data_IF_015965355346
#
_entry.id   IF_015965355346
#
_cell.length_a   1.000
_cell.length_b   1.000
_cell.length_c   1.000
_cell.angle_alpha   90.00
_cell.angle_beta   90.00
_cell.angle_gamma   90.00
#
_symmetry.space_group_name_H-M   'P 1'
#
loop_
_entity.id
_entity.type
_entity.pdbx_description
1 polymer ?
#
# COMPACT_ATOMS: atom_id res chain seq x y z
N UNK A 1 16.15 -5.67 13.94
CA UNK A 1 15.08 -5.23 13.82
C UNK A 1 14.07 -5.69 12.87
N UNK A 2 12.66 -6.26 12.65
CA UNK A 2 12.07 -6.20 11.71
C UNK A 2 11.32 -5.01 11.21
N UNK A 3 11.45 -4.76 10.08
CA UNK A 3 10.84 -3.97 9.31
C UNK A 3 9.36 -3.38 8.99
N UNK A 4 8.94 -2.64 9.59
CA UNK A 4 7.35 -1.78 9.96
C UNK A 4 6.85 -2.36 8.95
N UNK A 5 5.43 -2.94 8.83
CA UNK A 5 5.01 -3.48 8.12
C UNK A 5 3.29 -3.35 7.99
N UNK A 6 2.73 -2.61 7.29
CA UNK A 6 1.38 -2.32 7.56
C UNK A 6 0.67 -2.51 6.15
N UNK A 7 -0.32 -3.17 6.08
CA UNK A 7 -1.41 -3.52 4.71
C UNK A 7 -2.77 -2.46 5.12
N UNK A 8 -3.32 -1.77 4.03
CA UNK A 8 -4.54 -1.17 4.34
C UNK A 8 -5.75 -2.27 3.51
N UNK A 9 -6.69 -2.57 4.29
CA UNK A 9 -7.90 -3.03 3.95
C UNK A 9 -8.96 -2.52 3.99
N UNK A 10 -9.87 -2.25 2.38
CA UNK A 10 -10.76 -1.95 2.45
C UNK A 10 -12.38 -2.51 3.35
N UNK A 11 -11.64 -3.80 3.31
CA UNK A 11 -13.30 -4.78 3.92
C UNK A 11 -13.34 -4.45 5.13
N UNK A 12 -14.41 -4.28 5.87
CA UNK A 12 -14.92 -3.89 7.35
C UNK A 12 -15.55 -4.95 8.04
N UNK A 13 -14.78 -5.79 8.83
CA UNK A 13 -15.44 -7.20 9.39
C UNK A 13 -16.17 -6.24 10.65
N UNK A 14 -17.13 -7.11 11.07
CA UNK A 14 -17.62 -6.95 12.70
C UNK A 14 -16.79 -7.01 13.16
N UNK A 15 -15.77 -8.46 13.23
CA UNK A 15 -14.37 -7.63 14.73
C UNK A 15 -13.99 -6.65 14.74
N UNK A 16 -13.64 -5.96 13.29
CA UNK A 16 -12.96 -4.64 13.44
C UNK A 16 -13.62 -3.58 13.90
N UNK A 17 -14.96 -3.37 13.63
CA UNK A 17 -15.64 -2.62 14.22
C UNK A 17 -15.56 -2.68 15.94
N UNK A 18 -15.76 -3.88 16.77
CA UNK A 18 -15.28 -4.09 17.81
C UNK A 18 -14.21 -3.05 18.22
N UNK A 19 -12.94 -3.76 17.55
CA UNK A 19 -11.42 -2.99 17.53
C UNK A 19 -11.17 -1.88 17.74
N UNK A 20 -12.41 -1.37 16.44
CA UNK A 20 -12.54 0.24 16.60
C UNK A 20 -12.95 0.89 17.51
N UNK A 21 -14.59 0.16 18.45
CA UNK A 21 -14.58 0.53 19.49
C UNK A 21 -13.65 0.50 20.49
N UNK A 22 -13.02 -0.36 20.97
CA UNK A 22 -12.17 -0.55 22.39
C UNK A 22 -11.09 0.64 21.59
N UNK A 23 -10.37 1.00 20.77
CA UNK A 23 -9.17 1.93 20.34
C UNK A 23 -9.75 3.32 20.67
N UNK A 24 -11.31 3.37 20.33
CA UNK A 24 -11.71 5.05 20.78
C UNK A 24 -12.67 5.33 22.26
N UNK A 25 -12.09 4.16 22.79
CA UNK A 25 -12.53 4.15 24.10
C UNK A 25 -11.93 5.03 25.06
N UNK A 26 -10.20 5.14 24.65
CA UNK A 26 -9.16 5.32 25.12
C UNK A 26 -8.76 6.97 24.64
N UNK A 27 -8.95 8.07 25.84
CA UNK A 27 -8.57 8.86 25.69
C UNK A 27 -7.44 9.27 25.43
N UNK A 28 -6.20 8.52 25.61
CA UNK A 28 -5.05 9.10 24.41
C UNK A 28 -5.07 8.48 23.42
N UNK A 29 -5.98 7.96 22.55
CA UNK A 29 -6.24 7.62 21.37
C UNK A 29 -6.83 8.43 20.85
N UNK A 30 -8.35 9.12 21.06
CA UNK A 30 -8.91 9.99 20.75
C UNK A 30 -8.77 11.73 21.07
N UNK A 31 -7.46 11.94 22.11
CA UNK A 31 -7.51 13.25 22.32
C UNK A 31 -7.26 14.08 21.19
N UNK A 32 -5.97 13.90 19.90
CA UNK A 32 -6.28 14.71 19.30
C UNK A 32 -7.73 14.15 17.60
N UNK A 33 -8.31 13.74 17.62
CA UNK A 33 -9.30 13.43 16.87
C UNK A 33 -10.85 13.86 17.03
N UNK A 34 -10.72 15.25 16.00
CA UNK A 34 -11.86 16.31 16.19
C UNK A 34 -13.08 15.48 16.23
N UNK A 35 -13.74 14.16 16.23
CA UNK A 35 -14.55 13.96 15.83
C UNK A 35 -14.97 12.76 17.02
N UNK A 36 -14.53 12.32 17.33
CA UNK A 36 -13.73 10.94 18.44
C UNK A 36 -15.17 10.30 18.89
N UNK A 37 -15.93 11.01 19.50
CA UNK A 37 -16.92 10.85 20.56
C UNK A 37 -18.57 10.29 19.61
N UNK A 38 -18.55 11.10 18.37
CA UNK A 38 -19.64 10.60 17.49
C UNK A 38 -19.42 9.42 16.76
N UNK A 39 -18.06 8.91 16.75
CA UNK A 39 -17.42 8.01 16.12
C UNK A 39 -17.77 6.83 16.90
N UNK A 40 -17.55 6.60 18.12
CA UNK A 40 -17.52 5.48 18.62
C UNK A 40 -19.46 5.04 19.09
N UNK A 41 -20.24 5.86 19.42
CA UNK A 41 -21.45 5.75 19.45
C UNK A 41 -22.49 5.05 18.20
N UNK A 42 -21.67 5.80 16.98
CA UNK A 42 -21.94 5.43 15.59
C UNK A 42 -22.33 3.89 15.70
N UNK A 43 -20.54 3.73 15.93
CA UNK A 43 -20.29 2.17 15.64
C UNK A 43 -20.95 0.90 16.23
N UNK A 44 -20.92 1.53 17.52
CA UNK A 44 -21.79 1.27 18.43
C UNK A 44 -23.36 0.36 18.27
N UNK A 45 -23.94 1.44 17.82
CA UNK A 45 -25.39 1.92 17.14
C UNK A 45 -25.51 0.67 15.28
N UNK A 46 -24.62 0.98 15.12
CA UNK A 46 -24.13 -0.24 13.65
C UNK A 46 -24.48 -1.59 14.12
N UNK A 47 -23.34 -1.66 15.44
CA UNK A 47 -22.99 -3.01 15.26
C UNK A 47 -24.51 -3.75 16.37
N UNK A 48 -24.94 -2.66 17.06
CA UNK A 48 -26.29 -3.51 17.44
C UNK A 48 -26.73 -4.01 16.97
N UNK A 49 -27.53 -3.02 15.92
CA UNK A 49 -28.60 -3.14 14.98
C UNK A 49 -28.74 -3.97 13.83
N UNK A 50 -27.56 -4.35 13.00
CA UNK A 50 -26.82 -4.65 12.11
C UNK A 50 -26.21 -5.94 12.37
N UNK A 51 -26.77 -7.67 11.89
CA UNK A 51 -26.03 -8.65 12.11
C UNK A 51 -25.72 -9.22 10.60
N UNK A 52 -24.77 -8.13 9.65
CA UNK A 52 -23.99 -8.59 8.61
C UNK A 52 -22.57 -8.67 9.53
N UNK A 53 -22.08 -9.63 8.77
CA UNK A 53 -20.91 -9.77 8.93
C UNK A 53 -19.74 -8.71 8.39
N UNK A 54 -20.15 -7.83 7.26
CA UNK A 54 -18.79 -7.20 6.87
C UNK A 54 -19.70 -5.85 6.44
N UNK A 55 -19.42 -4.82 7.13
CA UNK A 55 -19.87 -3.34 7.33
C UNK A 55 -19.26 -2.26 7.09
N UNK A 56 -18.54 -2.49 5.58
CA UNK A 56 -17.69 -1.66 4.65
C UNK A 56 -18.40 -0.06 4.28
N UNK A 57 -19.63 -0.44 3.85
CA UNK A 57 -21.09 0.80 3.31
C UNK A 57 -21.40 1.65 4.54
N UNK A 58 -20.87 0.99 5.77
CA UNK A 58 -21.33 1.82 6.50
C UNK A 58 -20.00 3.26 7.30
N UNK A 59 -18.98 2.45 6.74
CA UNK A 59 -17.96 3.08 7.01
C UNK A 59 -17.30 4.19 6.29
N UNK A 60 -18.22 4.05 4.89
CA UNK A 60 -17.60 4.60 3.30
C UNK A 60 -18.27 6.05 2.97
N UNK A 61 -19.09 6.32 4.19
CA UNK A 61 -19.65 7.59 4.04
C UNK A 61 -19.09 8.96 3.98
N UNK A 62 -19.04 9.32 3.07
CA UNK A 62 -17.83 11.08 2.54
C UNK A 62 -16.83 10.55 2.26
N UNK A 63 -16.15 9.42 2.20
CA UNK A 63 -15.17 8.97 1.76
C UNK A 63 -14.69 7.42 1.84
N UNK A 64 -13.10 7.35 1.24
CA UNK A 64 -12.77 5.49 2.05
C UNK A 64 -12.10 5.54 3.17
N UNK A 65 -13.05 4.31 4.22
CA UNK A 65 -12.24 3.58 5.30
C UNK A 65 -11.44 2.75 5.07
N UNK A 66 -10.73 2.39 5.65
CA UNK A 66 -9.46 0.83 5.45
C UNK A 66 -9.01 1.11 7.14
N UNK A 67 -9.38 -0.49 7.38
CA UNK A 67 -7.85 -1.16 8.60
C UNK A 67 -7.18 -1.24 8.26
N UNK A 68 -6.17 -0.63 9.43
CA UNK A 68 -4.77 -0.86 9.12
C UNK A 68 -4.67 -2.36 9.92
N UNK A 69 -3.57 -3.22 9.23
CA UNK A 69 -3.21 -4.79 10.08
C UNK A 69 -1.14 -4.58 9.28
N UNK A 70 -1.13 -5.26 10.69
CA UNK A 70 0.10 -5.62 10.43
C UNK A 70 0.91 -6.56 10.07
N UNK A 71 2.34 -7.39 9.77
CA UNK A 71 2.50 -8.80 9.10
C UNK A 71 2.20 -9.95 9.14
N UNK A 72 1.10 -9.77 10.57
CA UNK A 72 0.78 -11.29 11.18
C UNK A 72 -1.13 -10.68 11.33
N UNK A 73 -1.26 -10.19 10.58
CA UNK A 73 -2.56 -9.68 9.79
C UNK A 73 -3.75 -9.45 11.35
N UNK A 74 -2.78 -8.60 12.21
CA UNK A 74 -3.39 -7.81 13.62
C UNK A 74 -3.76 -6.81 13.13
N UNK A 75 -5.05 -6.28 13.27
CA UNK A 75 -5.68 -5.06 13.06
C UNK A 75 -4.71 -3.95 14.21
N UNK A 76 -4.36 -2.83 13.83
CA UNK A 76 -3.73 -2.19 14.47
C UNK A 76 -3.95 -0.72 14.41
N UNK A 77 -4.78 -0.11 13.65
CA UNK A 77 -5.45 1.00 12.89
C UNK A 77 -6.47 1.29 12.14
N UNK A 78 -6.35 2.45 11.76
CA UNK A 78 -7.13 2.91 10.19
C UNK A 78 -6.96 3.81 9.94
N UNK A 79 -6.91 3.98 8.78
CA UNK A 79 -7.18 5.18 7.52
C UNK A 79 -8.36 5.72 6.91
N UNK A 80 -8.26 7.09 7.32
CA UNK A 80 -9.73 7.07 6.22
C UNK A 80 -9.23 8.55 5.52
N UNK A 81 -9.68 7.97 4.02
CA UNK A 81 -9.08 8.88 2.79
C UNK A 81 -10.82 9.77 2.58
N UNK A 82 -10.55 10.83 2.45
CA UNK A 82 -11.61 11.89 2.54
C UNK A 82 -11.57 12.74 1.39
N UNK A 83 -12.43 12.84 -0.13
CA UNK A 83 -12.36 13.08 -0.76
C UNK A 83 -12.77 14.80 -1.15
N UNK A 84 -11.85 15.86 -1.33
CA UNK A 84 -12.68 17.25 -1.56
C UNK A 84 -12.61 17.72 -2.72
N UNK A 85 -13.55 17.60 -3.61
CA UNK A 85 -12.97 18.02 -5.05
C UNK A 85 -11.65 16.88 -5.74
N UNK A 86 -10.61 18.06 -5.91
CA UNK A 86 -9.29 16.99 -6.06
C UNK A 86 -8.29 16.50 -5.17
N UNK A 87 -8.79 17.37 -4.10
CA UNK A 87 -8.10 16.99 -2.76
C UNK A 87 -8.29 15.68 -2.31
N UNK A 88 -7.52 15.46 -1.28
CA UNK A 88 -7.20 14.09 -0.43
C UNK A 88 -7.24 14.28 0.98
N UNK A 89 -8.12 14.38 2.22
CA UNK A 89 -7.97 14.52 3.65
C UNK A 89 -7.60 13.26 4.62
N UNK A 90 -6.53 13.16 4.36
CA UNK A 90 -6.10 11.69 5.22
C UNK A 90 -6.44 11.94 6.61
N UNK A 91 -6.98 10.77 7.70
CA UNK A 91 -7.06 10.74 9.07
C UNK A 91 -6.97 9.17 8.84
N UNK A 92 -5.56 9.10 10.23
CA UNK A 92 -5.27 8.26 10.42
C UNK A 92 -5.06 7.98 12.06
N UNK A 93 -4.88 6.75 12.48
CA UNK A 93 -5.18 6.13 13.83
C UNK A 93 -4.62 5.21 14.03
N UNK A 94 -3.69 5.05 15.28
CA UNK A 94 -2.75 3.60 15.74
C UNK A 94 -3.30 3.37 17.16
N UNK A 95 -3.92 2.27 17.02
CA UNK A 95 -4.84 2.07 18.34
C UNK A 95 -4.29 2.07 19.62
N UNK A 96 -4.04 0.40 19.63
CA UNK A 96 -3.07 0.10 21.10
C UNK A 96 -2.07 0.49 21.12
N UNK A 97 -1.61 1.25 22.12
CA UNK A 97 -0.48 2.36 23.05
C UNK A 97 0.94 1.41 22.84
N UNK A 98 0.68 0.01 22.92
CA UNK A 98 1.65 -0.85 22.65
C UNK A 98 2.54 -0.51 21.22
N UNK A 99 1.55 -0.69 20.38
CA UNK A 99 2.26 -0.11 18.84
C UNK A 99 2.92 0.78 18.51
N UNK A 100 2.69 1.98 19.51
CA UNK A 100 3.34 3.14 19.49
C UNK A 100 5.06 3.34 19.72
N UNK A 101 5.43 4.33 18.98
CA UNK A 101 6.58 4.04 18.70
C UNK A 101 7.68 3.15 17.84
N UNK A 102 6.53 1.82 17.40
CA UNK A 102 7.49 1.27 16.22
C UNK A 102 7.06 1.52 14.73
N UNK A 103 7.01 2.63 14.79
CA UNK A 103 7.04 3.37 12.92
C UNK A 103 5.43 3.49 12.27
N UNK A 104 4.64 2.27 13.03
CA UNK A 104 3.57 1.93 12.00
C UNK A 104 2.74 3.18 11.48
N UNK A 105 2.50 4.27 12.29
CA UNK A 105 1.87 5.28 11.69
C UNK A 105 2.38 5.91 10.25
N UNK A 106 4.03 6.03 10.33
CA UNK A 106 4.86 6.42 9.21
C UNK A 106 4.44 5.47 7.77
N UNK A 107 4.90 3.55 7.92
CA UNK A 107 3.91 3.18 7.05
C UNK A 107 2.75 2.85 6.76
N UNK A 108 1.28 3.03 7.85
CA UNK A 108 0.13 3.84 6.94
C UNK A 108 0.29 4.87 6.45
N UNK A 109 1.11 6.35 6.91
CA UNK A 109 0.80 6.97 5.68
C UNK A 109 1.57 6.64 4.15
N UNK A 110 2.24 5.90 4.31
CA UNK A 110 3.31 5.76 2.97
C UNK A 110 1.80 4.54 2.04
N UNK A 111 1.17 3.65 2.76
CA UNK A 111 0.37 2.70 1.91
C UNK A 111 -1.05 3.96 2.07
N UNK A 112 -1.59 4.74 2.56
CA UNK A 112 -2.52 6.21 2.55
C UNK A 112 -2.13 6.86 0.97
N UNK A 113 -1.07 7.58 1.30
CA UNK A 113 -0.53 8.03 -0.36
C UNK A 113 -0.59 7.00 -1.29
N UNK A 114 0.02 6.00 -1.42
CA UNK A 114 -0.41 5.05 -2.44
C UNK A 114 -1.68 4.82 -2.83
N UNK A 115 -2.55 4.66 -2.15
CA UNK A 115 -4.44 4.88 -2.61
C UNK A 115 -4.57 5.95 -2.87
N UNK A 116 -4.21 7.20 -2.26
CA UNK A 116 -4.75 8.38 -3.00
C UNK A 116 -4.05 8.92 -4.10
N UNK A 117 -3.39 9.03 -4.22
CA UNK A 117 -2.25 9.65 -5.67
C UNK A 117 -2.29 8.54 -7.02
N UNK A 118 -2.67 6.87 -6.48
CA UNK A 118 -2.51 5.95 -7.67
C UNK A 118 -4.13 5.35 -7.93
N UNK A 119 -4.88 5.41 -6.77
CA UNK A 119 -6.13 4.75 -6.88
C UNK A 119 -7.14 6.17 -7.09
N UNK A 120 -7.19 6.88 -6.14
CA UNK A 120 -8.30 8.09 -6.00
C UNK A 120 -8.27 8.93 -6.60
N UNK A 121 -6.94 9.21 -7.65
CA UNK A 121 -6.07 10.36 -8.38
C UNK A 121 -5.99 11.24 -7.64
N UNK A 122 -5.81 11.66 -6.32
CA UNK A 122 -5.97 13.09 -5.39
C UNK A 122 -4.76 13.53 -6.06
N UNK A 123 -5.19 14.91 -6.65
CA UNK A 123 -3.83 16.23 -7.22
C UNK A 123 -2.89 16.47 -5.65
N UNK A 124 -3.38 16.75 -4.03
CA UNK A 124 -3.36 16.88 -2.73
C UNK A 124 -3.87 16.12 -2.29
N UNK A 125 -2.74 15.22 -0.98
CA UNK A 125 -3.33 15.13 -0.37
C UNK A 125 -2.87 15.77 1.38
N UNK A 126 -3.61 15.62 1.92
CA UNK A 126 -3.96 17.07 3.28
C UNK A 126 -3.96 16.36 4.66
N UNK A 127 -2.75 16.41 5.38
CA UNK A 127 -3.25 16.15 6.80
C UNK A 127 -3.43 17.26 7.97
N UNK A 128 -5.04 17.23 8.22
CA UNK A 128 -5.14 18.43 9.51
C UNK A 128 -4.54 17.70 11.21
N UNK A 129 -3.61 18.33 11.91
CA UNK A 129 -2.90 17.99 12.78
C UNK A 129 -2.89 18.88 14.10
N UNK A 130 -3.47 18.36 15.50
CA UNK A 130 -3.73 19.03 16.71
C UNK A 130 -2.05 19.85 16.76
N UNK A 131 -2.01 20.95 17.22
CA UNK A 131 -0.56 21.58 17.30
C UNK A 131 0.01 20.96 18.24
N UNK A 132 -0.13 20.27 19.18
CA UNK A 132 0.35 20.00 20.29
C UNK A 132 1.04 18.52 19.94
N UNK A 133 0.33 17.70 19.11
CA UNK A 133 0.49 16.24 18.17
C UNK A 133 1.90 16.01 17.27
N UNK A 134 2.86 16.27 18.24
CA UNK A 134 4.18 16.53 18.04
C UNK A 134 4.87 15.47 17.21
N UNK A 135 3.77 14.18 17.82
CA UNK A 135 4.16 12.93 16.86
C UNK A 135 3.54 12.31 15.91
N UNK A 136 2.65 12.68 15.74
CA UNK A 136 1.52 13.37 14.11
C UNK A 136 2.48 14.02 13.51
N UNK A 137 2.78 14.70 13.83
CA UNK A 137 3.60 15.95 12.88
C UNK A 137 4.45 15.37 12.51
N UNK A 138 5.84 14.74 13.05
CA UNK A 138 6.88 14.53 12.89
C UNK A 138 6.96 13.33 11.70
N UNK A 139 5.68 12.05 11.97
CA UNK A 139 5.33 11.24 11.02
C UNK A 139 4.81 11.56 9.37
N UNK A 140 3.90 12.58 9.15
CA UNK A 140 4.15 13.21 8.38
C UNK A 140 5.23 13.95 8.01
N UNK A 141 5.84 14.82 8.07
CA UNK A 141 7.06 14.83 8.06
C UNK A 141 8.07 14.20 7.27
N UNK A 142 8.48 13.08 8.05
CA UNK A 142 9.17 12.09 7.85
C UNK A 142 8.58 11.56 6.51
N UNK A 143 7.61 11.09 6.36
CA UNK A 143 6.83 10.79 5.10
C UNK A 143 7.23 11.96 3.69
N UNK A 144 7.25 12.75 3.87
CA UNK A 144 7.85 14.15 2.57
C UNK A 144 6.85 14.93 3.03
N UNK A 145 5.62 14.79 3.50
CA UNK A 145 4.60 16.68 3.93
C UNK A 145 5.63 17.37 4.44
N UNK A 146 4.49 18.79 3.82
CA UNK A 146 5.39 19.97 4.14
C UNK A 146 4.20 20.54 4.76
N UNK A 147 4.56 21.76 5.50
CA UNK A 147 3.41 22.43 6.35
C UNK A 147 2.84 23.87 5.03
N UNK A 148 1.40 23.50 4.54
CA UNK A 148 0.70 24.11 4.36
C UNK A 148 0.25 25.23 4.94
N UNK A 149 -0.58 25.22 5.94
CA UNK A 149 -1.24 26.18 6.63
C UNK A 149 -1.08 26.00 7.94
N UNK A 150 -1.46 27.39 8.80
CA UNK A 150 -0.42 27.09 10.05
C UNK A 150 -1.98 27.70 11.30
N UNK A 151 -2.36 27.29 12.08
CA UNK A 151 -2.88 27.93 13.27
C UNK A 151 -2.27 27.78 14.61
N UNK A 152 -3.25 28.79 15.64
CA UNK A 152 -2.67 28.19 16.88
C UNK A 152 -3.23 26.70 17.45
N UNK A 153 -4.22 26.10 17.14
CA UNK A 153 -5.18 24.98 17.04
C UNK A 153 -4.31 23.88 16.24
N UNK A 154 -3.98 23.98 14.73
CA UNK A 154 -4.32 23.23 14.15
C UNK A 154 -2.93 23.53 13.08
N UNK A 155 -2.21 22.55 12.96
CA UNK A 155 -1.16 22.38 11.67
C UNK A 155 -1.80 21.06 10.31
N UNK A 156 -1.48 22.30 9.47
CA UNK A 156 -2.03 21.35 7.96
C UNK A 156 -0.89 21.10 7.15
N UNK A 157 -0.36 19.80 6.66
CA UNK A 157 0.26 19.40 6.34
C UNK A 157 0.03 19.03 4.90
N UNK A 158 0.36 19.10 3.86
CA UNK A 158 0.41 18.31 2.45
C UNK A 158 1.24 18.12 1.76
N UNK A 159 0.93 17.44 0.74
CA UNK A 159 1.71 16.21 0.10
C UNK A 159 1.23 16.46 -1.47
N UNK A 160 1.51 16.74 -2.38
CA UNK A 160 1.14 16.62 -3.81
C UNK A 160 1.82 15.63 -4.69
N UNK A 161 0.76 15.60 -5.51
CA UNK A 161 1.40 13.95 -6.46
C UNK A 161 2.75 14.18 -7.11
N UNK A 162 2.97 15.54 -7.55
CA UNK A 162 3.96 15.45 -8.36
C UNK A 162 5.62 15.13 -7.45
N UNK A 163 5.56 15.72 -6.17
CA UNK A 163 6.00 15.60 -4.74
C UNK A 163 6.26 14.06 -4.33
N UNK A 164 5.20 13.47 -4.37
CA UNK A 164 4.83 12.15 -4.32
C UNK A 164 5.48 10.84 -5.12
N UNK A 165 5.15 11.41 -6.46
CA UNK A 165 5.98 10.66 -7.67
C UNK A 165 7.76 10.76 -7.74
N UNK A 166 8.11 12.44 -7.29
CA UNK A 166 9.57 12.84 -7.31
C UNK A 166 10.10 11.84 -6.00
N UNK A 167 9.39 11.81 -5.24
CA UNK A 167 10.32 10.76 -3.69
C UNK A 167 10.19 9.60 -4.10
N UNK A 168 9.29 8.42 -4.59
CA UNK A 168 9.11 7.36 -5.09
C UNK A 168 10.56 7.17 -6.15
N UNK A 169 10.81 7.69 -7.01
CA UNK A 169 11.90 7.99 -8.09
C UNK A 169 13.13 8.43 -7.31
N UNK A 170 13.70 9.15 -6.41
CA UNK A 170 14.54 10.08 -5.47
C UNK A 170 15.05 9.07 -4.19
N UNK A 171 14.13 8.46 -3.79
CA UNK A 171 14.69 8.20 -2.31
C UNK A 171 13.19 7.27 -1.82
N UNK A 172 13.30 5.76 -2.41
CA UNK A 172 12.64 4.73 -1.96
C UNK A 172 13.11 4.36 -0.39
N UNK A 173 11.68 4.24 0.20
CA UNK A 173 11.89 4.60 1.85
C UNK A 173 12.58 3.30 2.17
N UNK A 174 13.64 3.42 2.82
CA UNK A 174 14.86 2.69 3.31
C UNK A 174 14.98 1.38 3.37
N UNK A 175 13.37 1.17 3.85
CA UNK A 175 12.70 -0.22 4.38
C UNK A 175 12.24 -1.25 3.67
N UNK A 176 12.48 -0.51 1.89
CA UNK A 176 11.87 -1.23 0.87
C UNK A 176 12.78 -1.91 0.10
N UNK A 177 12.34 -3.07 -1.00
CA UNK A 177 13.40 -3.88 -1.37
C UNK A 177 13.26 -3.29 -3.01
N UNK A 178 14.83 -2.38 -3.19
CA UNK A 178 14.52 -2.13 -4.58
C UNK A 178 14.51 -2.72 -5.67
N UNK A 179 13.12 -2.89 -6.69
CA UNK A 179 13.32 -3.73 -7.68
C UNK A 179 13.30 -3.13 -9.02
N UNK A 180 13.90 -3.69 -10.14
CA UNK A 180 14.32 -3.33 -10.96
C UNK A 180 13.16 -3.18 -12.43
N UNK A 181 13.38 -2.76 -13.27
CA UNK A 181 12.86 -2.82 -14.63
C UNK A 181 12.62 -2.39 -16.13
N UNK A 182 13.13 -3.35 -16.95
CA UNK A 182 14.02 -2.65 -18.11
C UNK A 182 12.71 -1.29 -18.79
N UNK A 183 13.51 -0.92 -19.17
CA UNK A 183 13.09 0.43 -19.99
C UNK A 183 11.86 0.33 -21.23
N UNK A 184 12.65 -1.11 -21.45
CA UNK A 184 11.31 -1.89 -22.67
C UNK A 184 9.49 -1.82 -21.64
N UNK A 185 9.78 -3.15 -20.77
CA UNK A 185 8.81 -3.35 -20.27
C UNK A 185 8.06 -2.17 -19.27
N UNK A 186 8.61 -0.90 -18.92
CA UNK A 186 8.33 0.13 -18.44
C UNK A 186 7.76 0.68 -19.32
N UNK A 187 8.04 0.58 -20.52
CA UNK A 187 7.52 1.87 -21.60
C UNK A 187 5.55 0.93 -21.99
N UNK A 188 6.12 -0.26 -21.87
CA UNK A 188 4.53 -1.42 -22.33
C UNK A 188 3.39 -1.37 -21.49
N UNK A 189 4.11 -1.74 -20.30
CA UNK A 189 3.32 -1.72 -19.16
C UNK A 189 2.62 -0.27 -18.90
N UNK A 190 3.16 0.83 -18.92
CA UNK A 190 2.82 1.77 -18.91
C UNK A 190 1.56 2.68 -19.87
N UNK A 191 1.40 2.06 -21.11
CA UNK A 191 0.93 1.96 -22.05
C UNK A 191 -0.42 1.38 -21.59
N UNK A 192 -0.28 0.17 -21.26
CA UNK A 192 -1.26 -0.84 -21.03
C UNK A 192 -2.59 -0.24 -19.89
N UNK A 193 -1.32 0.37 -18.61
CA UNK A 193 -2.65 0.92 -17.75
C UNK A 193 -2.89 2.21 -18.23
N UNK A 194 -3.05 2.72 -18.98
CA UNK A 194 -3.01 3.63 -19.28
C UNK A 194 -4.93 3.70 -19.74
N UNK A 195 -5.28 2.42 -20.04
CA UNK A 195 -6.53 1.87 -20.52
C UNK A 195 -7.59 1.25 -19.13
N UNK A 196 -6.66 0.96 -18.58
CA UNK A 196 -7.40 0.06 -16.99
C UNK A 196 -7.58 1.28 -15.72
N UNK A 197 -8.96 0.65 -15.03
CA UNK A 197 -9.30 1.26 -14.47
C UNK A 197 -8.53 0.98 -12.59
N UNK A 198 -8.10 2.50 -12.10
CA UNK A 198 -6.63 2.24 -11.44
C UNK A 198 -7.18 1.61 -10.04
N UNK A 199 -8.09 1.30 -9.64
CA UNK A 199 -8.49 0.20 -8.48
C UNK A 199 -7.98 -0.86 -9.06
N UNK A 200 -7.79 -1.59 -9.99
CA UNK A 200 -7.31 -3.18 -10.46
C UNK A 200 -5.87 -2.72 -10.42
N UNK A 201 -5.56 -1.96 -10.89
CA UNK A 201 -3.25 -1.77 -10.97
C UNK A 201 -2.86 -0.73 -10.49
N UNK A 202 -3.67 -0.01 -9.13
CA UNK A 202 -2.49 1.29 -8.31
C UNK A 202 -1.32 0.31 -7.76
N UNK A 203 -1.67 -1.07 -7.58
CA UNK A 203 0.14 -1.66 -7.09
C UNK A 203 0.90 -1.56 -8.17
N UNK A 204 0.80 -1.95 -8.86
CA UNK A 204 1.51 -2.33 -10.20
C UNK A 204 1.81 -0.36 -10.47
N UNK A 205 1.36 0.57 -10.58
CA UNK A 205 1.63 1.65 -10.85
C UNK A 205 2.60 2.18 -9.61
N UNK A 206 2.24 1.86 -8.73
CA UNK A 206 2.77 2.23 -7.43
C UNK A 206 4.61 1.64 -7.62
N UNK A 207 4.69 0.51 -8.31
CA UNK A 207 6.10 -0.17 -8.73
C UNK A 207 6.28 0.16 -9.27
N UNK A 208 5.88 0.30 -10.57
CA UNK A 208 6.14 0.37 -11.76
C UNK A 208 7.38 2.32 -11.53
N UNK A 209 6.38 3.09 -10.55
CA UNK A 209 7.33 4.21 -10.48
C UNK A 209 8.17 4.04 -9.40
N UNK A 210 8.66 3.37 -8.11
CA UNK A 210 9.06 3.43 -7.64
C UNK A 210 10.41 2.88 -8.34
N UNK A 211 10.24 1.88 -9.45
CA UNK A 211 11.20 0.78 -9.76
C UNK A 211 12.42 1.39 -10.35
N UNK A 212 13.58 0.57 -10.14
CA UNK A 212 15.14 1.41 -10.88
C UNK A 212 14.97 0.93 -12.26
N UNK A 213 15.18 1.70 -13.34
CA UNK A 213 15.03 1.63 -14.78
C UNK A 213 16.24 1.32 -15.32
N UNK A 214 16.32 0.13 -15.41
CA UNK A 214 17.69 -0.01 -16.44
C UNK A 214 17.78 -0.78 -17.73
N UNK A 215 18.98 -0.34 -18.29
CA UNK A 215 18.89 -1.14 -19.76
C UNK A 215 18.85 -2.36 -19.97
N UNK A 216 18.00 -3.29 -20.86
CA UNK A 216 17.72 -4.24 -20.87
C UNK A 216 18.75 -5.38 -21.43
N UNK A 217 20.27 -4.60 -21.74
CA UNK A 217 21.28 -5.33 -21.62
C UNK A 217 22.12 -5.39 -20.16
N UNK A 218 21.86 -4.71 -19.63
CA UNK A 218 22.35 -4.54 -18.16
C UNK A 218 21.38 -5.25 -17.01
N UNK A 219 20.16 -5.59 -17.15
CA UNK A 219 19.32 -6.40 -16.08
C UNK A 219 19.95 -7.73 -15.73
N UNK A 220 20.41 -7.69 -14.13
CA UNK A 220 20.94 -8.66 -13.87
C UNK A 220 20.29 -9.78 -14.07
N UNK A 221 20.92 -10.85 -14.47
CA UNK A 221 19.97 -12.21 -14.57
C UNK A 221 19.39 -13.28 -13.76
N UNK A 222 19.52 -12.72 -12.57
CA UNK A 222 18.52 -13.22 -11.55
C UNK A 222 17.29 -12.41 -10.70
N UNK A 223 17.04 -11.19 -11.76
CA UNK A 223 15.56 -10.50 -11.55
C UNK A 223 14.58 -10.93 -12.31
N UNK A 224 13.43 -11.39 -11.58
CA UNK A 224 12.13 -11.39 -12.24
C UNK A 224 11.70 -9.87 -13.14
N UNK A 225 12.21 -10.40 -14.62
CA UNK A 225 11.50 -9.29 -15.91
C UNK A 225 10.62 -9.90 -16.26
N UNK A 226 9.60 -9.40 -16.90
CA UNK A 226 8.13 -9.45 -17.98
C UNK A 226 8.71 -11.07 -18.88
N UNK A 227 8.23 -12.04 -18.79
CA UNK A 227 8.15 -13.49 -19.40
C UNK A 227 9.68 -14.38 -18.42
N UNK A 228 9.52 -14.17 -17.65
CA UNK A 228 10.44 -14.65 -16.47
C UNK A 228 9.98 -15.94 -16.00
N UNK A 229 10.55 -16.72 -16.01
CA UNK A 229 9.72 -18.03 -14.77
C UNK A 229 10.41 -18.15 -13.91
N UNK A 230 9.98 -18.40 -12.66
CA UNK A 230 10.80 -18.43 -11.45
C UNK A 230 9.91 -19.60 -10.24
N UNK A 231 10.92 -20.01 -9.62
CA UNK A 231 10.54 -20.69 -7.91
C UNK A 231 10.33 -19.62 -7.31
N UNK A 232 9.13 -19.49 -6.95
CA UNK A 232 8.51 -18.65 -6.03
C UNK A 232 8.26 -19.66 -4.50
N UNK A 233 8.63 -18.64 -3.35
CA UNK A 233 7.59 -19.86 -1.91
C UNK A 233 6.71 -18.82 -1.52
N UNK A 234 5.66 -18.89 -1.66
CA UNK A 234 4.60 -18.26 -0.70
C UNK A 234 4.38 -18.85 0.55
N UNK A 235 4.61 -18.38 1.66
CA UNK A 235 5.00 -19.26 3.28
C UNK A 235 5.60 -20.24 3.20
N UNK A 236 5.19 -21.30 3.06
CA UNK A 236 5.72 -23.07 3.35
C UNK A 236 5.44 -23.66 1.79
N UNK A 237 4.82 -22.86 0.61
CA UNK A 237 4.57 -23.62 -0.57
C UNK A 237 5.62 -22.78 -1.51
N UNK A 238 6.31 -24.04 -2.55
CA UNK A 238 7.09 -23.57 -3.52
C UNK A 238 6.16 -23.71 -4.47
N UNK A 239 6.30 -22.90 -5.67
CA UNK A 239 5.58 -23.17 -7.01
C UNK A 239 6.18 -22.81 -8.54
N UNK A 240 6.23 -23.00 -9.07
CA UNK A 240 7.12 -22.60 -10.28
C UNK A 240 5.63 -21.98 -11.14
N UNK A 241 6.52 -20.35 -11.35
CA UNK A 241 5.69 -19.32 -11.99
C UNK A 241 6.00 -18.90 -13.59
N UNK A 242 5.38 -18.09 -14.16
CA UNK A 242 6.01 -17.13 -15.11
C UNK A 242 5.14 -15.96 -15.49
N UNK A 243 6.20 -14.87 -15.10
CA UNK A 243 5.40 -13.69 -14.98
C UNK A 243 5.10 -13.34 -16.53
N UNK A 244 3.67 -13.10 -17.01
CA UNK A 244 3.74 -12.69 -18.21
C UNK A 244 2.82 -11.52 -18.46
N UNK A 245 2.54 -11.05 -19.33
CA UNK A 245 1.59 -9.85 -19.99
C UNK A 245 0.35 -10.21 -20.05
N UNK A 246 -0.51 -9.45 -19.68
CA UNK A 246 -2.24 -10.41 -19.33
C UNK A 246 -2.57 -10.71 -20.51
N UNK A 247 -2.81 -10.51 -21.65
CA UNK A 247 -2.79 -11.36 -22.99
C UNK A 247 -2.88 -12.75 -23.08
N UNK A 248 -1.24 -13.27 -21.83
CA UNK A 248 -0.41 -14.56 -21.92
C UNK A 248 -0.71 -15.62 -20.91
N UNK A 249 -1.82 -15.11 -20.36
CA UNK A 249 -2.17 -15.01 -18.29
C UNK A 249 -2.99 -16.53 -19.12
N UNK A 250 -2.35 -17.55 -17.59
CA UNK A 250 -3.10 -18.91 -17.89
C UNK A 250 -2.75 -19.49 -16.53
N UNK A 251 -3.71 -19.56 -15.82
CA UNK A 251 -3.63 -19.91 -14.13
C UNK A 251 -3.24 -21.46 -14.51
N UNK A 252 -3.43 -22.52 -15.33
CA UNK A 252 -3.54 -23.92 -15.33
C UNK A 252 -2.62 -24.23 -16.00
N UNK A 253 -1.56 -23.07 -16.24
CA UNK A 253 0.10 -23.49 -17.11
C UNK A 253 0.99 -22.61 -16.01
N UNK A 254 0.88 -22.41 -14.81
CA UNK A 254 1.49 -21.43 -14.09
C UNK A 254 1.83 -20.01 -14.60
N UNK A 255 1.05 -19.53 -15.55
CA UNK A 255 1.62 -18.26 -16.11
C UNK A 255 0.87 -17.42 -15.76
N UNK A 256 1.03 -16.77 -14.79
CA UNK A 256 0.24 -15.39 -13.67
C UNK A 256 0.69 -13.60 -14.94
N UNK A 257 -0.31 -13.21 -14.81
CA UNK A 257 -0.67 -11.87 -15.05
C UNK A 257 0.30 -11.37 -14.27
N UNK A 258 1.10 -10.08 -14.92
CA UNK A 258 1.55 -8.99 -14.39
C UNK A 258 0.71 -8.23 -13.64
N UNK A 259 -0.79 -7.96 -13.51
CA UNK A 259 -1.99 -7.71 -13.17
C UNK A 259 -2.47 -8.22 -12.07
N UNK A 260 -2.07 -9.41 -12.11
CA UNK A 260 -2.65 -10.47 -10.61
C UNK A 260 -1.89 -9.91 -9.60
N UNK A 261 -2.49 -9.93 -8.50
CA UNK A 261 -2.00 -9.90 -7.10
C UNK A 261 -0.23 -10.31 -6.74
N UNK A 262 0.10 -11.74 -7.67
CA UNK A 262 1.31 -12.29 -7.18
C UNK A 262 1.90 -11.95 -8.30
N UNK A 263 1.55 -11.27 -9.63
CA UNK A 263 2.34 -11.11 -10.58
C UNK A 263 2.97 -9.53 -10.45
N UNK A 264 2.10 -8.61 -9.74
CA UNK A 264 2.51 -7.67 -9.60
C UNK A 264 3.36 -7.54 -8.50
N UNK A 265 3.12 -8.24 -7.51
CA UNK A 265 4.13 -8.42 -6.25
C UNK A 265 5.63 -9.25 -7.07
N UNK A 266 5.94 -10.11 -7.75
CA UNK A 266 7.34 -10.57 -8.16
C UNK A 266 7.83 -9.95 -9.06
N UNK A 267 7.01 -8.61 -9.88
CA UNK A 267 7.85 -7.95 -10.69
C UNK A 267 8.74 -7.02 -10.03
N UNK A 268 10.10 -7.48 -10.69
CA UNK A 268 11.84 -6.53 -10.65
C UNK A 268 11.83 -7.35 -9.30
N UNK A 269 11.88 -7.94 -8.29
CA UNK A 269 12.61 -8.73 -7.17
C UNK A 269 13.54 -9.51 -7.78
N UNK A 270 14.88 -9.56 -7.37
CA UNK A 270 15.88 -10.80 -7.34
C UNK A 270 15.37 -11.78 -6.40
N UNK A 271 16.54 -13.07 -6.89
CA UNK A 271 16.73 -14.29 -6.46
C UNK A 271 17.34 -13.98 -5.01
N UNK A 272 16.48 -14.63 -4.03
CA UNK A 272 16.74 -14.20 -2.53
C UNK A 272 16.33 -13.64 -2.06
N UNK A 273 15.48 -12.33 -2.36
CA UNK A 273 15.09 -11.65 -2.06
C UNK A 273 13.82 -12.22 -1.09
N UNK A 274 13.32 -11.42 0.04
CA UNK A 274 12.03 -11.88 0.74
C UNK A 274 11.18 -10.73 1.05
N UNK A 275 10.38 -10.98 1.48
CA UNK A 275 9.12 -9.86 1.34
C UNK A 275 7.91 -9.79 1.90
N UNK A 276 6.86 -8.95 2.43
CA UNK A 276 5.80 -9.17 2.58
C UNK A 276 4.94 -8.47 1.69
N UNK A 277 4.06 -9.41 1.07
CA UNK A 277 2.58 -8.44 0.03
C UNK A 277 1.44 -9.36 0.77
N UNK A 278 0.45 -8.27 0.96
CA UNK A 278 -1.15 -9.03 0.71
C UNK A 278 -1.77 -9.51 -0.45
N UNK A 279 -2.05 -10.11 -0.42
CA UNK A 279 -2.85 -11.33 -1.16
C UNK A 279 -4.15 -11.63 -1.01
N UNK A 280 -4.98 -11.60 -1.56
CA UNK A 280 -6.72 -11.44 -1.75
C UNK A 280 -6.95 -11.67 0.09
N UNK A 281 -6.53 -10.37 0.13
CA UNK A 281 -6.88 -9.73 2.09
C UNK A 281 -6.07 -10.95 3.26
N UNK A 282 -5.32 -11.34 2.52
CA UNK A 282 -4.14 -12.16 3.50
C UNK A 282 -2.64 -11.62 3.86
N UNK A 283 -1.89 -11.21 4.62
CA UNK A 283 -0.39 -10.90 4.54
C UNK A 283 0.36 -12.35 4.06
N UNK A 284 1.14 -12.56 3.21
CA UNK A 284 1.88 -13.34 2.93
C UNK A 284 2.74 -12.91 3.12
N UNK A 285 3.93 -14.40 2.93
CA UNK A 285 5.48 -13.93 3.38
C UNK A 285 6.23 -14.93 1.57
N UNK A 286 6.63 -14.03 0.70
CA UNK A 286 6.75 -14.00 -0.93
C UNK A 286 8.47 -14.18 -0.90
N UNK A 287 9.18 -15.15 -1.32
CA UNK A 287 10.57 -15.54 -1.31
C UNK A 287 10.67 -15.54 -2.69
N UNK A 288 11.86 -15.16 -3.79
CA UNK A 288 12.22 -15.27 -5.05
C UNK A 288 13.25 -17.02 -4.74
N UNK A 289 12.96 -17.86 -4.77
CA UNK A 289 14.03 -18.68 -4.48
C UNK A 289 14.97 -18.76 -6.07
N UNK A 290 14.31 -18.88 -6.96
CA UNK A 290 14.86 -18.59 -8.22
C UNK A 290 14.28 -18.38 -9.34
N UNK A 291 15.28 -17.54 -10.15
CA UNK A 291 15.04 -16.66 -11.88
C UNK A 291 15.23 -18.22 -12.53
N UNK A 292 14.60 -19.35 -13.28
CA UNK A 292 14.48 -20.82 -13.81
C UNK A 292 14.91 -19.70 -15.43
N UNK A 293 14.30 -18.88 -15.66
CA UNK A 293 14.72 -18.19 -17.15
C UNK A 293 14.63 -16.97 -16.90
N UNK A 294 15.20 -15.97 -17.25
CA UNK A 294 15.23 -14.73 -17.93
C UNK A 294 15.00 -14.14 -19.21
N UNK A 295 14.13 -13.60 -20.18
CA UNK A 295 14.54 -13.33 -21.79
C UNK A 295 15.75 -12.33 -21.71
N UNK A 296 16.16 -11.83 -21.32
CA UNK A 296 17.30 -10.90 -21.19
C UNK A 296 18.58 -11.02 -21.33
N UNK A 297 18.64 -12.34 -19.94
CA UNK A 297 19.84 -13.21 -19.98
C UNK A 297 19.79 -14.52 -20.84
N UNK A 298 18.73 -14.84 -21.57
CA UNK A 298 18.81 -15.37 -22.87
C UNK A 298 19.06 -14.91 -24.26
N UNK A 299 19.05 -13.51 -24.55
CA UNK A 299 19.20 -12.95 -25.68
C UNK A 299 18.08 -12.41 -26.30
N UNK A 300 16.52 -12.86 -25.58
CA UNK A 300 15.51 -12.40 -25.91
C UNK A 300 14.92 -11.38 -25.76
N UNK A 301 15.47 -10.33 -26.20
CA UNK A 301 14.77 -8.90 -26.12
C UNK A 301 14.00 -8.08 -26.89
N UNK A 302 12.89 -8.97 -27.35
CA UNK A 302 11.98 -8.45 -27.36
C UNK A 302 10.66 -9.07 -27.21
N UNK A 303 10.54 -10.05 -26.20
CA UNK A 303 9.66 -10.65 -25.69
C UNK A 303 8.75 -9.66 -24.65
#
# INVERSE_FOLDING_TARGET
>A
MTKPFISLCPEITRADAFNLMDWLEDEHVTRYLSDSRHVSRFIEQVVGRVQLPILTHLFNQGGRFFMAYDRDDVPVGFVRLVKMGRDCEMVLVIGNRENWGRKLGASAIREGMKLAFFDMRAEKLIAKIHADNARSRKAFERCGFVLDTQTPALHSLAMTSERYLRLLRENPAEHVTHIHITEIDKARLRNMLAFEEPSGIFELEHEIERAIVVDPLAVASDVVTMNSKAVVQLDDEAMEVALVYPEDADDSAGKLSVFSDMGTAILGYKEGDTFAWRLRNRTRHIRIEKVLYQPEAAGDFHL
#
